data_IF_687833479933
#
_entry.id   IF_687833479933
#
_cell.length_a   1.000
_cell.length_b   1.000
_cell.length_c   1.000
_cell.angle_alpha   90.00
_cell.angle_beta   90.00
_cell.angle_gamma   90.00
#
_symmetry.space_group_name_H-M   'P 1'
#
loop_
_entity.id
_entity.type
_entity.pdbx_description
1 polymer ?
#
# COMPACT_ATOMS: atom_id res chain seq x y z
N UNK A 1 10.16 -21.99 -26.01
CA UNK A 1 9.28 -20.97 -25.43
C UNK A 1 9.21 -19.64 -24.71
N UNK A 2 8.28 -19.32 -25.46
CA UNK A 2 8.14 -17.72 -25.37
C UNK A 2 7.67 -17.24 -24.47
N UNK A 3 7.91 -16.11 -22.97
CA UNK A 3 6.96 -16.41 -21.74
C UNK A 3 5.75 -15.65 -21.95
N UNK A 4 4.85 -16.13 -20.74
CA UNK A 4 3.88 -15.82 -20.64
C UNK A 4 3.48 -14.17 -20.86
N UNK A 5 2.13 -13.78 -21.73
CA UNK A 5 2.06 -12.31 -21.82
C UNK A 5 0.96 -12.32 -20.40
N UNK A 6 1.83 -11.23 -19.62
CA UNK A 6 1.08 -10.96 -18.22
C UNK A 6 -0.46 -10.65 -18.89
N UNK A 7 -1.37 -11.14 -18.48
CA UNK A 7 -2.89 -10.88 -18.05
C UNK A 7 -3.46 -9.78 -17.29
N UNK A 8 -3.85 -8.71 -17.14
CA UNK A 8 -3.87 -7.53 -16.39
C UNK A 8 -5.37 -7.34 -16.06
N UNK A 9 -6.34 -8.82 -15.83
CA UNK A 9 -8.02 -8.98 -15.33
C UNK A 9 -7.57 -9.30 -14.22
N UNK A 10 -8.05 -8.50 -12.71
CA UNK A 10 -8.60 -7.21 -13.55
C UNK A 10 -8.20 -5.92 -12.34
N UNK A 11 -6.92 -5.97 -11.45
CA UNK A 11 -6.88 -5.11 -10.39
C UNK A 11 -5.05 -4.67 -10.16
N UNK A 12 -4.35 -3.93 -10.37
CA UNK A 12 -3.20 -3.35 -10.78
C UNK A 12 -2.66 -3.25 -9.36
N UNK A 13 -3.80 -2.98 -7.91
CA UNK A 13 -3.21 -3.37 -6.66
C UNK A 13 -4.61 -3.90 -6.02
N UNK A 14 -4.44 -5.02 -5.47
CA UNK A 14 -5.41 -5.63 -4.57
C UNK A 14 -5.36 -5.77 -3.08
N UNK A 15 -6.38 -4.88 -2.50
CA UNK A 15 -6.30 -4.94 -1.08
C UNK A 15 -7.29 -5.68 -0.55
N UNK A 16 -6.97 -6.30 0.63
CA UNK A 16 -7.43 -7.36 1.37
C UNK A 16 -7.59 -6.80 3.15
N UNK A 17 -8.57 -6.83 3.56
CA UNK A 17 -8.96 -6.11 5.09
C UNK A 17 -8.73 -7.60 5.84
N UNK A 18 -7.52 -7.15 6.41
CA UNK A 18 -7.13 -8.18 7.60
C UNK A 18 -7.46 -8.13 8.86
N UNK A 19 -7.89 -6.42 9.47
CA UNK A 19 -8.92 -6.25 10.35
C UNK A 19 -9.84 -5.23 9.69
N UNK A 20 -10.81 -5.34 10.00
CA UNK A 20 -11.93 -4.27 9.24
C UNK A 20 -11.80 -3.33 10.36
N UNK A 21 -12.42 -2.32 9.99
CA UNK A 21 -12.42 -1.23 11.12
C UNK A 21 -12.84 -1.55 12.38
N UNK A 22 -12.55 -1.52 13.59
CA UNK A 22 -12.98 -1.10 15.42
C UNK A 22 -13.19 0.65 15.63
N UNK A 23 -14.11 0.57 15.76
CA UNK A 23 -14.86 2.17 16.22
C UNK A 23 -14.56 1.91 18.00
N UNK A 24 -14.29 1.51 18.74
CA UNK A 24 -13.63 1.18 19.69
C UNK A 24 -11.80 1.58 19.84
N UNK A 25 -11.02 1.19 18.83
CA UNK A 25 -9.60 1.06 18.67
C UNK A 25 -9.24 2.18 17.64
N UNK A 26 -10.51 2.73 16.83
CA UNK A 26 -10.31 3.55 15.84
C UNK A 26 -9.23 3.47 14.94
N UNK A 27 -9.51 1.89 14.31
CA UNK A 27 -7.90 1.44 13.91
C UNK A 27 -8.74 0.32 12.36
N UNK A 28 -7.93 0.11 11.87
CA UNK A 28 -8.25 -0.75 10.42
C UNK A 28 -6.98 -1.10 9.87
N UNK A 29 -6.95 -2.63 9.11
CA UNK A 29 -5.53 -2.98 8.61
C UNK A 29 -5.70 -3.49 7.79
N UNK A 30 -4.72 -3.45 6.86
CA UNK A 30 -4.75 -4.19 5.12
C UNK A 30 -3.83 -4.63 4.73
N UNK A 31 -3.91 -5.51 3.96
CA UNK A 31 -3.06 -6.39 3.30
C UNK A 31 -3.16 -5.65 1.43
N UNK A 32 -1.90 -5.40 1.02
CA UNK A 32 -1.76 -4.29 -0.12
C UNK A 32 -0.96 -5.43 -0.97
N UNK A 33 -1.36 -5.79 -1.77
CA UNK A 33 -0.68 -6.35 -3.23
C UNK A 33 -0.64 -5.46 -4.27
N UNK A 34 0.42 -5.02 -5.05
CA UNK A 34 0.72 -3.95 -6.08
C UNK A 34 1.31 -5.02 -7.21
N UNK A 35 1.14 -4.98 -8.50
CA UNK A 35 1.75 -5.14 -9.46
C UNK A 35 2.83 -4.51 -9.55
N UNK A 36 4.52 -4.57 -10.24
CA UNK A 36 5.13 -4.28 -10.68
C UNK A 36 5.14 -2.57 -11.22
N UNK A 37 5.33 -1.52 -11.11
CA UNK A 37 5.34 -0.22 -11.60
C UNK A 37 3.72 0.24 -11.45
N UNK A 38 2.99 -0.60 -10.58
CA UNK A 38 1.42 0.22 -10.31
C UNK A 38 1.27 1.41 -9.38
N UNK A 39 0.70 2.52 -9.65
CA UNK A 39 0.52 3.40 -8.81
C UNK A 39 -0.64 3.44 -8.04
N UNK A 40 -0.79 3.64 -7.24
CA UNK A 40 -2.07 4.41 -6.48
C UNK A 40 -2.16 5.65 -5.66
N UNK A 41 -2.96 6.86 -6.26
CA UNK A 41 -2.79 8.06 -5.33
C UNK A 41 -3.99 8.31 -4.19
N UNK A 42 -3.87 8.70 -3.34
CA UNK A 42 -4.79 9.29 -2.41
C UNK A 42 -4.89 10.35 -2.07
N UNK A 43 -6.15 10.49 -1.63
CA UNK A 43 -6.41 11.67 -0.95
C UNK A 43 -5.90 11.80 0.32
N UNK A 44 -5.90 12.77 1.45
CA UNK A 44 -5.43 13.06 2.64
C UNK A 44 -6.65 12.55 3.46
N UNK A 45 -6.10 11.77 4.48
CA UNK A 45 -7.19 11.01 5.32
C UNK A 45 -7.70 12.12 6.07
N UNK A 46 -8.29 12.11 7.21
CA UNK A 46 -8.95 13.21 8.01
C UNK A 46 -7.90 13.45 9.31
N UNK A 47 -8.21 14.76 9.59
CA UNK A 47 -7.36 15.20 10.57
C UNK A 47 -7.11 14.35 11.54
N UNK A 48 -5.48 13.93 11.74
CA UNK A 48 -5.20 12.60 13.15
C UNK A 48 -5.56 11.44 12.92
N UNK A 49 -5.66 11.02 12.11
CA UNK A 49 -5.33 9.74 11.06
C UNK A 49 -3.97 9.15 11.12
N UNK A 50 -3.61 8.22 11.30
CA UNK A 50 -2.12 8.16 11.46
C UNK A 50 -1.85 6.95 10.30
N UNK A 51 -1.23 6.92 9.66
CA UNK A 51 -0.90 5.59 8.30
C UNK A 51 0.05 4.67 9.39
N UNK A 52 0.57 3.68 8.67
CA UNK A 52 1.18 2.97 8.72
C UNK A 52 1.43 2.26 8.27
N UNK A 53 2.79 2.16 7.20
CA UNK A 53 3.17 1.20 5.76
C UNK A 53 4.19 0.39 6.32
N UNK A 54 3.99 -0.47 6.25
CA UNK A 54 5.15 -1.69 5.80
C UNK A 54 5.58 -2.87 4.79
N UNK A 55 6.77 -2.47 4.33
CA UNK A 55 6.73 -3.04 2.99
C UNK A 55 7.22 -4.92 3.77
N UNK A 56 6.54 -5.64 3.05
CA UNK A 56 6.39 -7.16 3.22
C UNK A 56 7.06 -7.73 2.42
N UNK A 57 7.03 -7.40 1.55
CA UNK A 57 7.76 -7.84 0.56
C UNK A 57 7.90 -7.08 -1.18
N UNK A 58 9.15 -7.11 -1.80
CA UNK A 58 9.76 -5.80 -2.80
C UNK A 58 10.13 -4.48 -2.32
N UNK A 59 9.57 -4.06 -3.08
CA UNK A 59 9.91 -2.30 -2.63
C UNK A 59 9.11 -1.43 -3.43
N UNK A 60 8.47 -0.38 -2.22
CA UNK A 60 7.59 0.85 -2.97
C UNK A 60 7.96 2.08 -2.61
N UNK A 61 7.91 2.67 -3.48
CA UNK A 61 8.20 4.00 -3.69
C UNK A 61 6.73 4.65 -3.38
N UNK A 62 6.86 5.50 -2.45
CA UNK A 62 5.60 6.02 -0.76
C UNK A 62 6.24 8.10 -1.39
N UNK A 63 5.16 8.59 -1.70
CA UNK A 63 5.18 10.26 -1.65
C UNK A 63 4.13 10.32 -0.06
N UNK A 64 5.06 11.19 0.47
CA UNK A 64 4.03 11.81 1.58
C UNK A 64 4.81 13.37 1.73
N UNK A 65 3.47 14.19 1.81
CA UNK A 65 3.40 15.83 1.79
C UNK A 65 4.38 16.02 0.44
N UNK A 66 4.45 15.50 -0.32
CA UNK A 66 5.03 15.96 -1.58
C UNK A 66 6.63 15.52 -1.94
N UNK A 67 7.03 15.09 -0.51
CA UNK A 67 8.57 14.30 -0.65
C UNK A 67 8.12 12.59 -0.60
N UNK A 68 9.18 12.24 -2.01
CA UNK A 68 9.38 10.79 -2.28
C UNK A 68 10.60 10.39 -1.63
N UNK A 69 10.27 8.68 -0.93
CA UNK A 69 10.68 7.79 -0.39
C UNK A 69 10.53 6.78 -0.56
N UNK A 70 11.77 5.40 -0.50
CA UNK A 70 11.91 4.50 -1.40
C UNK A 70 12.01 3.46 0.27
N UNK A 71 10.71 2.86 -0.11
CA UNK A 71 10.68 1.45 1.24
C UNK A 71 11.03 0.29 0.35
N UNK A 72 12.31 -0.34 1.78
CA UNK A 72 12.58 -1.83 0.86
C UNK A 72 11.99 -2.96 1.68
N UNK A 73 12.03 -4.01 1.76
CA UNK A 73 11.31 -5.24 2.64
C UNK A 73 12.02 -5.17 3.80
N UNK A 74 10.93 -4.99 4.93
CA UNK A 74 11.14 -4.89 6.32
C UNK A 74 11.07 -3.37 6.69
N UNK A 75 11.25 -2.94 6.01
CA UNK A 75 11.27 -1.11 6.15
C UNK A 75 9.62 -0.72 6.28
N UNK A 76 9.46 0.43 7.33
CA UNK A 76 8.47 1.03 7.45
C UNK A 76 8.42 2.40 7.61
N UNK A 77 7.21 2.85 7.49
CA UNK A 77 7.21 4.47 7.43
C UNK A 77 5.68 4.84 8.45
N UNK A 78 5.72 5.58 9.00
CA UNK A 78 4.33 6.31 9.75
C UNK A 78 5.07 8.20 9.49
N UNK A 79 3.47 8.37 8.98
CA UNK A 79 2.81 9.70 8.91
C UNK A 79 1.48 10.16 8.90
#
# INVERSE_FOLDING_TARGET
ATPSVYDPQQHAMVITSLFPYDPQLCFEHFSIQMASGAISESTPHEKGVIEHVVVIDGQLDLCVDGEWQTLNCGEGVRF
#
